data_IF_371249940361
#
_entry.id   IF_371249940361
#
_cell.length_a   1.000
_cell.length_b   1.000
_cell.length_c   1.000
_cell.angle_alpha   90.00
_cell.angle_beta   90.00
_cell.angle_gamma   90.00
#
_symmetry.space_group_name_H-M   'P 1'
#
loop_
_entity.id
_entity.type
_entity.pdbx_description
1 polymer ?
#
# COMPACT_ATOMS: atom_id res chain seq x y z
N UNK A 1 18.07 -45.38 66.23
CA UNK A 1 16.69 -45.73 64.94
C UNK A 1 16.69 -43.59 64.71
N UNK A 2 16.54 -43.92 63.33
CA UNK A 2 15.42 -42.66 62.74
C UNK A 2 16.83 -42.33 61.87
N UNK A 3 17.22 -42.67 60.70
CA UNK A 3 17.83 -41.94 59.27
C UNK A 3 16.91 -40.80 59.32
N UNK A 4 17.66 -39.66 58.88
CA UNK A 4 16.81 -38.62 58.13
C UNK A 4 18.12 -38.26 56.93
N UNK A 5 17.73 -38.58 55.64
CA UNK A 5 18.19 -38.37 54.24
C UNK A 5 17.70 -37.18 54.03
N UNK A 6 18.69 -35.76 54.27
CA UNK A 6 18.16 -34.75 53.67
C UNK A 6 18.76 -34.34 52.23
N UNK A 7 17.87 -34.28 51.63
CA UNK A 7 17.82 -34.20 49.73
C UNK A 7 17.92 -33.19 49.23
N UNK A 8 19.34 -32.73 48.80
CA UNK A 8 19.71 -31.64 48.49
C UNK A 8 19.44 -31.71 47.08
N UNK A 9 17.84 -31.28 46.41
CA UNK A 9 17.55 -30.62 44.69
C UNK A 9 18.18 -29.31 44.50
N UNK A 10 19.38 -30.01 43.72
CA UNK A 10 20.29 -29.12 42.94
C UNK A 10 19.02 -28.36 42.00
N UNK A 11 18.59 -27.33 41.88
CA UNK A 11 17.33 -26.14 40.80
C UNK A 11 18.70 -26.20 39.91
N UNK A 12 18.97 -26.85 39.08
CA UNK A 12 19.65 -26.34 37.64
C UNK A 12 18.85 -25.29 36.85
N UNK A 13 18.66 -24.02 37.26
CA UNK A 13 18.28 -22.64 36.37
C UNK A 13 18.93 -23.14 35.11
N UNK A 14 18.65 -23.50 34.08
CA UNK A 14 18.34 -23.56 32.60
C UNK A 14 18.23 -21.98 32.50
N UNK A 15 18.64 -21.18 32.45
CA UNK A 15 18.66 -19.94 31.37
C UNK A 15 18.54 -20.03 29.70
N UNK A 16 17.68 -20.41 30.19
CA UNK A 16 17.06 -20.31 28.35
C UNK A 16 17.06 -18.83 27.87
N UNK A 17 18.62 -18.52 27.37
CA UNK A 17 18.42 -17.26 26.38
C UNK A 17 17.77 -17.28 25.37
N UNK A 18 16.37 -16.24 25.22
CA UNK A 18 15.84 -16.36 24.56
C UNK A 18 16.72 -15.13 23.14
N UNK A 19 16.79 -16.34 22.36
CA UNK A 19 18.13 -14.91 21.48
C UNK A 19 16.52 -13.95 20.52
N UNK A 20 16.69 -13.21 21.59
CA UNK A 20 15.74 -11.70 21.03
C UNK A 20 16.45 -11.51 19.68
N UNK A 21 16.09 -11.75 18.55
CA UNK A 21 15.99 -11.85 17.12
C UNK A 21 16.43 -9.86 16.67
N UNK A 22 16.97 -9.12 18.14
CA UNK A 22 17.01 -7.87 17.92
C UNK A 22 18.29 -7.05 17.87
N UNK A 23 19.38 -8.53 17.52
CA UNK A 23 20.29 -8.35 17.49
C UNK A 23 21.25 -8.76 15.92
N UNK A 24 20.15 -9.26 15.54
CA UNK A 24 20.58 -9.53 13.88
C UNK A 24 19.96 -8.01 13.22
N UNK A 25 19.29 -7.69 13.55
CA UNK A 25 18.73 -6.47 12.48
C UNK A 25 19.85 -5.14 12.47
N UNK A 26 21.00 -5.06 13.02
CA UNK A 26 21.86 -4.17 13.68
C UNK A 26 23.16 -4.18 12.21
N UNK A 27 23.11 -5.71 11.40
CA UNK A 27 23.54 -6.08 10.74
C UNK A 27 23.41 -5.85 8.93
N UNK A 28 21.97 -5.60 8.70
CA UNK A 28 21.77 -5.41 7.45
C UNK A 28 21.34 -4.09 7.06
N UNK A 29 21.82 -3.77 6.09
CA UNK A 29 21.83 -1.97 5.19
C UNK A 29 19.91 -2.16 5.26
N UNK A 30 19.86 -0.78 4.65
CA UNK A 30 18.30 -0.33 4.52
C UNK A 30 17.97 -1.32 3.05
N UNK A 31 16.90 -1.58 2.89
CA UNK A 31 16.20 -1.94 1.72
C UNK A 31 16.31 -1.12 0.45
N UNK A 32 16.09 -1.43 -0.81
CA UNK A 32 16.18 -0.69 -1.64
C UNK A 32 14.98 0.14 -1.91
N UNK A 33 13.65 -0.43 -1.74
CA UNK A 33 12.75 0.75 -1.48
C UNK A 33 12.72 1.88 -0.18
N UNK A 34 13.42 0.96 0.74
CA UNK A 34 13.61 2.23 2.03
C UNK A 34 14.21 3.10 1.28
N UNK A 35 15.97 3.02 1.12
CA UNK A 35 16.62 4.12 -0.16
C UNK A 35 16.09 5.05 -1.10
N UNK A 36 15.12 4.44 -1.78
CA UNK A 36 14.08 5.68 -2.52
C UNK A 36 13.11 5.94 -1.86
N UNK A 37 12.40 5.63 -0.36
CA UNK A 37 11.51 6.03 -0.13
C UNK A 37 11.96 7.09 1.05
N UNK A 38 12.90 7.13 1.51
CA UNK A 38 13.81 8.25 2.42
C UNK A 38 14.19 9.63 1.81
N UNK A 39 14.22 9.23 0.03
CA UNK A 39 14.80 10.56 -0.28
C UNK A 39 13.96 11.36 -0.56
N UNK A 40 14.88 12.93 -0.06
CA UNK A 40 13.52 13.98 0.36
C UNK A 40 13.19 14.51 -0.64
N UNK A 41 13.29 14.18 -2.16
CA UNK A 41 12.27 14.73 -3.49
C UNK A 41 10.87 13.74 -3.36
N UNK A 42 9.92 14.54 -3.72
CA UNK A 42 8.76 14.22 -3.51
C UNK A 42 8.63 13.08 -4.71
N UNK A 43 9.11 12.91 -5.84
CA UNK A 43 9.61 11.97 -6.92
C UNK A 43 10.96 11.95 -7.58
N UNK A 44 11.09 10.81 -7.50
CA UNK A 44 12.12 10.01 -7.37
C UNK A 44 12.94 9.84 -8.99
N UNK A 45 13.44 9.92 -9.49
CA UNK A 45 14.18 9.77 -11.26
C UNK A 45 14.65 8.52 -11.52
N UNK A 46 13.97 7.68 -12.26
CA UNK A 46 14.69 6.20 -12.15
C UNK A 46 14.77 5.75 -13.29
N UNK A 47 16.00 5.28 -13.94
CA UNK A 47 15.62 4.55 -14.92
C UNK A 47 15.29 2.99 -14.81
N UNK A 48 14.90 2.62 -15.88
CA UNK A 48 14.95 0.85 -16.18
C UNK A 48 14.97 0.35 -17.95
N UNK A 49 15.86 -0.08 -17.78
CA UNK A 49 16.75 -0.57 -19.71
C UNK A 49 16.24 -2.14 -19.36
N UNK A 50 15.00 -2.78 -20.41
CA UNK A 50 14.06 -4.04 -19.98
C UNK A 50 13.76 -3.92 -21.68
N UNK A 51 13.64 -5.04 -22.21
CA UNK A 51 12.67 -5.22 -23.10
C UNK A 51 11.19 -4.87 -23.03
N UNK A 52 10.93 -3.31 -22.88
CA UNK A 52 9.83 -2.73 -22.19
C UNK A 52 8.65 -3.08 -23.30
N UNK A 53 8.93 -3.18 -24.90
CA UNK A 53 7.73 -3.23 -25.42
C UNK A 53 6.93 -4.79 -25.43
N UNK A 54 8.37 -5.90 -25.33
CA UNK A 54 8.12 -7.33 -25.07
C UNK A 54 6.87 -7.76 -24.03
N UNK A 55 7.16 -6.79 -22.80
CA UNK A 55 6.43 -6.81 -21.85
C UNK A 55 5.48 -6.62 -22.12
N UNK A 56 5.50 -5.51 -22.41
CA UNK A 56 3.77 -5.20 -22.68
C UNK A 56 3.05 -5.48 -24.00
N UNK A 57 3.68 -6.11 -24.96
CA UNK A 57 2.94 -7.21 -25.65
C UNK A 57 2.39 -8.76 -25.14
N UNK A 58 3.40 -8.56 -24.28
CA UNK A 58 3.31 -10.26 -23.40
C UNK A 58 2.68 -10.20 -22.27
N UNK A 59 2.39 -9.08 -21.84
CA UNK A 59 1.49 -8.52 -20.02
C UNK A 59 1.05 -9.77 -19.60
N UNK A 60 0.20 -10.66 -20.58
CA UNK A 60 -0.77 -11.84 -19.61
C UNK A 60 0.25 -13.05 -19.61
N UNK A 61 1.36 -13.27 -20.00
CA UNK A 61 2.32 -14.13 -20.18
C UNK A 61 3.03 -14.18 -18.52
N UNK A 62 3.18 -12.97 -17.65
CA UNK A 62 3.65 -12.34 -16.46
C UNK A 62 5.41 -13.02 -16.77
N UNK A 63 6.27 -13.31 -17.61
CA UNK A 63 7.47 -13.56 -18.17
C UNK A 63 8.62 -12.94 -17.45
N UNK A 64 9.15 -13.20 -16.75
CA UNK A 64 10.89 -12.69 -16.21
C UNK A 64 11.67 -11.89 -17.31
N UNK A 65 11.71 -11.19 -17.69
CA UNK A 65 12.54 -10.47 -18.24
C UNK A 65 13.52 -9.91 -17.48
N UNK A 66 15.07 -9.64 -18.30
CA UNK A 66 16.24 -9.21 -17.40
C UNK A 66 16.14 -7.41 -17.69
N UNK A 67 16.20 -7.16 -16.28
CA UNK A 67 16.63 -5.54 -16.28
C UNK A 67 17.58 -4.81 -15.55
N UNK A 68 18.19 -3.92 -16.01
CA UNK A 68 19.15 -3.25 -15.04
C UNK A 68 18.11 -1.57 -15.02
N UNK A 69 18.41 -1.48 -13.14
CA UNK A 69 17.54 -0.52 -12.62
C UNK A 69 18.43 0.58 -12.42
N UNK A 70 18.67 1.54 -12.73
CA UNK A 70 19.73 2.69 -12.43
C UNK A 70 19.04 3.76 -11.84
N UNK A 71 19.41 4.72 -10.64
CA UNK A 71 18.86 6.34 -9.96
C UNK A 71 20.22 6.68 -9.26
N UNK A 72 20.61 7.91 -9.00
CA UNK A 72 21.51 8.57 -8.43
C UNK A 72 21.16 8.41 -6.38
N UNK A 73 22.14 7.74 -6.25
CA UNK A 73 22.28 7.38 -4.22
C UNK A 73 22.08 8.81 -3.74
N UNK A 74 21.61 8.91 -2.46
CA UNK A 74 21.86 9.77 -1.37
C UNK A 74 23.00 10.19 -1.26
N UNK A 75 24.01 9.98 -1.23
CA UNK A 75 24.98 10.12 -1.36
C UNK A 75 25.89 10.90 -2.86
N UNK A 76 25.00 11.32 -4.07
CA UNK A 76 24.99 11.48 -5.19
C UNK A 76 26.07 10.95 -6.47
N UNK A 77 25.71 9.19 -5.79
CA UNK A 77 26.91 8.52 -6.36
C UNK A 77 25.48 7.78 -7.30
N UNK A 78 26.46 7.16 -8.91
CA UNK A 78 25.08 6.26 -9.42
C UNK A 78 24.88 4.95 -9.11
N UNK A 79 24.05 4.25 -8.69
CA UNK A 79 23.23 3.15 -8.01
C UNK A 79 23.12 2.29 -8.99
N UNK A 80 22.90 0.96 -9.81
CA UNK A 80 22.89 -0.14 -10.28
C UNK A 80 22.35 -1.00 -9.85
N UNK A 81 21.24 -1.82 -10.30
CA UNK A 81 20.66 -3.42 -9.84
C UNK A 81 20.08 -3.83 -10.87
N UNK A 82 20.98 -4.86 -10.76
CA UNK A 82 20.61 -6.16 -11.87
C UNK A 82 19.64 -7.04 -11.45
N UNK A 83 18.62 -7.05 -11.98
CA UNK A 83 16.86 -8.01 -11.58
C UNK A 83 16.04 -8.20 -12.86
N UNK A 84 15.38 -8.73 -12.45
CA UNK A 84 13.87 -9.20 -12.90
C UNK A 84 12.82 -9.04 -13.13
N UNK A 85 12.22 -8.16 -14.21
CA UNK A 85 11.10 -7.38 -14.14
C UNK A 85 9.63 -8.00 -14.88
N UNK A 86 8.57 -8.02 -14.53
CA UNK A 86 7.32 -8.88 -15.08
C UNK A 86 5.97 -7.51 -15.10
N UNK A 87 4.97 -7.94 -16.04
CA UNK A 87 4.05 -7.26 -15.47
C UNK A 87 3.21 -8.49 -14.51
N UNK A 88 2.33 -7.32 -13.79
CA UNK A 88 1.75 -7.72 -12.55
C UNK A 88 0.14 -7.35 -12.88
N UNK A 89 -0.77 -7.76 -11.86
CA UNK A 89 -2.11 -7.56 -11.89
C UNK A 89 -3.19 -7.96 -12.31
N UNK A 90 -4.66 -7.85 -12.64
CA UNK A 90 -5.40 -8.64 -13.26
C UNK A 90 -5.93 -7.42 -14.37
N UNK A 91 -7.22 -6.55 -14.04
CA UNK A 91 -7.68 -5.73 -14.71
C UNK A 91 -6.69 -4.79 -15.57
N UNK A 92 -6.08 -4.22 -14.60
CA UNK A 92 -5.04 -2.48 -15.49
C UNK A 92 -4.21 -3.90 -16.19
N UNK A 93 -3.70 -5.03 -16.47
CA UNK A 93 -2.82 -5.52 -17.27
C UNK A 93 -3.96 -5.78 -19.11
N UNK A 94 -5.52 -5.79 -18.66
CA UNK A 94 -6.62 -5.99 -19.95
C UNK A 94 -6.87 -4.34 -20.06
N UNK A 95 -7.01 -3.50 -19.66
CA UNK A 95 -7.18 -1.74 -19.99
C UNK A 95 -6.19 -0.64 -19.87
N UNK A 96 -4.94 -1.60 -19.68
CA UNK A 96 -3.75 -0.23 -19.46
C UNK A 96 -2.64 -0.49 -20.76
N UNK A 97 -2.59 0.39 -21.49
CA UNK A 97 -1.38 0.35 -22.63
C UNK A 97 -0.17 -0.15 -21.81
N UNK A 98 0.74 0.07 -20.37
CA UNK A 98 0.92 -0.17 -20.09
C UNK A 98 0.69 -0.51 -18.73
N UNK A 99 1.29 -2.06 -18.00
CA UNK A 99 0.34 -2.49 -16.78
C UNK A 99 0.93 -2.37 -15.66
N UNK A 100 0.95 -2.26 -14.38
CA UNK A 100 1.72 -2.42 -13.14
C UNK A 100 2.94 -3.68 -13.73
N UNK A 101 4.30 -3.13 -12.81
CA UNK A 101 5.09 -4.31 -13.27
C UNK A 101 5.28 -4.85 -11.49
N UNK A 102 6.23 -5.88 -11.19
CA UNK A 102 7.08 -6.42 -10.39
C UNK A 102 8.75 -6.23 -10.22
N UNK A 103 9.51 -5.31 -9.74
CA UNK A 103 10.91 -5.93 -9.78
C UNK A 103 11.15 -7.08 -8.92
N UNK A 104 11.94 -7.78 -9.30
CA UNK A 104 12.62 -8.98 -8.73
C UNK A 104 13.89 -8.77 -8.35
N UNK A 105 14.75 -8.71 -7.55
CA UNK A 105 16.35 -8.86 -7.27
C UNK A 105 17.01 -10.03 -7.09
N UNK A 106 17.91 -10.59 -7.42
CA UNK A 106 18.83 -10.86 -6.64
C UNK A 106 19.01 -10.83 -5.20
N UNK A 107 18.27 -11.69 -4.18
CA UNK A 107 19.21 -11.46 -2.60
C UNK A 107 20.56 -11.52 -2.47
N UNK A 108 21.49 -12.02 -3.37
CA UNK A 108 23.00 -12.64 -3.39
C UNK A 108 23.40 -11.25 -3.47
N UNK A 109 22.94 -10.36 -4.69
CA UNK A 109 23.67 -9.78 -5.30
C UNK A 109 23.10 -8.08 -4.48
N UNK A 110 22.18 -8.15 -3.44
CA UNK A 110 21.31 -7.15 -2.82
C UNK A 110 22.28 -7.24 -1.49
N UNK A 111 22.84 -8.64 -1.06
CA UNK A 111 23.71 -8.57 0.08
C UNK A 111 25.21 -8.12 -0.31
N UNK A 112 25.70 -8.27 -1.31
CA UNK A 112 26.69 -7.98 -1.90
C UNK A 112 27.01 -6.54 -1.76
N UNK A 113 26.31 -5.76 -2.24
CA UNK A 113 25.77 -4.94 -2.48
C UNK A 113 25.67 -3.66 -1.06
N UNK A 114 25.59 -4.62 0.11
CA UNK A 114 25.25 -3.67 1.40
C UNK A 114 23.70 -3.62 1.64
N UNK A 115 22.51 -4.01 0.88
CA UNK A 115 21.13 -4.07 1.16
C UNK A 115 20.54 -5.12 1.93
N UNK A 116 19.76 -5.21 2.60
CA UNK A 116 18.80 -6.13 3.14
C UNK A 116 18.15 -6.89 2.15
N UNK A 117 18.44 -8.17 2.11
CA UNK A 117 17.48 -9.27 1.20
C UNK A 117 16.00 -9.39 1.17
N UNK A 118 15.24 -7.77 1.07
CA UNK A 118 14.02 -7.52 0.58
C UNK A 118 14.43 -7.45 -0.97
N UNK A 119 13.70 -8.30 -1.68
CA UNK A 119 13.69 -8.50 -2.99
C UNK A 119 13.11 -8.00 -3.92
N UNK A 120 11.52 -7.62 -3.70
CA UNK A 120 10.34 -7.87 -4.77
C UNK A 120 10.25 -5.85 -4.44
N UNK A 121 9.77 -5.20 -5.68
CA UNK A 121 9.32 -3.78 -5.45
C UNK A 121 7.77 -3.97 -6.15
N UNK A 122 6.91 -4.01 -5.72
CA UNK A 122 5.99 -3.57 -6.68
C UNK A 122 5.64 -1.74 -6.93
N UNK A 123 5.72 -1.71 -8.69
CA UNK A 123 5.02 -0.92 -8.82
C UNK A 123 3.71 -0.71 -9.75
N UNK A 124 3.17 0.15 -9.98
CA UNK A 124 2.01 0.55 -10.44
C UNK A 124 2.44 2.10 -11.25
N UNK A 125 2.49 1.64 -13.02
CA UNK A 125 2.59 2.88 -13.76
C UNK A 125 1.02 3.75 -13.99
N UNK A 126 1.46 4.61 -14.59
CA UNK A 126 0.26 5.42 -15.44
C UNK A 126 -0.06 4.55 -16.72
N UNK A 127 -1.33 4.34 -16.85
CA UNK A 127 -1.93 3.71 -17.76
C UNK A 127 -1.59 3.41 -19.43
N UNK A 128 -1.00 5.09 -19.73
CA UNK A 128 -0.80 5.69 -20.88
C UNK A 128 0.23 7.02 -20.53
N UNK A 129 1.03 7.60 -21.07
CA UNK A 129 1.52 8.94 -21.13
C UNK A 129 0.54 9.99 -21.21
N UNK A 130 0.47 10.60 -20.31
CA UNK A 130 -0.37 12.55 -20.29
C UNK A 130 -0.86 12.80 -19.66
N UNK A 131 -1.58 14.02 -19.31
CA UNK A 131 -1.62 14.41 -18.00
C UNK A 131 -3.08 13.75 -17.07
N UNK A 132 -4.55 13.46 -18.11
CA UNK A 132 -4.81 12.70 -17.63
C UNK A 132 -4.68 10.93 -16.72
N UNK A 133 -3.77 10.23 -17.34
CA UNK A 133 -3.56 9.13 -16.84
C UNK A 133 -2.44 9.91 -15.47
N UNK A 134 -1.67 10.45 -15.32
CA UNK A 134 -0.66 10.94 -14.35
C UNK A 134 -1.66 11.46 -13.66
N UNK A 135 -2.67 12.37 -13.78
CA UNK A 135 -3.51 12.66 -12.72
C UNK A 135 -4.59 10.98 -11.97
N UNK A 136 -4.91 10.45 -12.93
CA UNK A 136 -5.49 9.25 -12.17
C UNK A 136 -4.23 8.79 -11.20
N UNK A 137 -2.87 8.02 -11.46
CA UNK A 137 -1.75 7.94 -10.48
C UNK A 137 -1.41 8.71 -9.42
N UNK A 138 -1.39 10.03 -9.32
CA UNK A 138 -1.34 10.76 -8.48
C UNK A 138 -2.39 10.92 -7.65
N UNK A 139 -3.76 10.40 -7.81
CA UNK A 139 -4.84 10.58 -6.97
C UNK A 139 -4.98 9.50 -6.07
N UNK A 140 -4.48 8.11 -6.76
CA UNK A 140 -4.45 7.12 -6.30
C UNK A 140 -3.04 7.07 -5.13
N UNK A 141 -1.83 7.76 -5.43
CA UNK A 141 -0.96 7.65 -4.79
C UNK A 141 -1.15 8.57 -3.49
N UNK A 142 -2.17 9.78 -3.59
CA UNK A 142 -2.94 10.26 -2.55
C UNK A 142 -3.60 9.84 -1.73
N UNK A 143 -4.58 8.82 -2.48
CA UNK A 143 -4.98 7.71 -1.74
C UNK A 143 -4.34 7.04 -0.25
N UNK A 144 -2.90 6.63 -0.79
CA UNK A 144 -2.04 5.67 0.10
C UNK A 144 -1.54 6.57 0.85
N UNK A 145 -1.03 7.74 0.80
CA UNK A 145 -0.75 9.39 1.85
C UNK A 145 -1.74 9.50 2.53
N UNK A 146 -3.00 9.73 2.45
CA UNK A 146 -4.19 9.48 3.12
C UNK A 146 -4.66 8.93 4.24
N UNK A 147 -4.74 7.09 3.95
CA UNK A 147 -4.48 6.60 4.72
C UNK A 147 -3.15 6.18 5.49
N UNK A 148 -1.92 7.06 5.40
CA UNK A 148 -0.65 7.15 6.32
C UNK A 148 -0.96 7.76 7.04
N UNK A 149 -2.04 8.70 6.81
CA UNK A 149 -2.59 9.64 7.96
C UNK A 149 -3.25 9.40 9.04
N UNK A 150 -3.71 8.40 8.82
CA UNK A 150 -4.44 7.48 9.96
C UNK A 150 -4.36 6.53 10.72
N UNK A 151 -3.74 5.81 10.05
CA UNK A 151 -2.94 4.37 10.84
C UNK A 151 -1.78 3.96 10.37
N UNK A 152 -0.70 3.91 11.11
CA UNK A 152 0.52 3.02 11.00
C UNK A 152 0.56 2.14 10.64
N UNK A 153 -0.61 1.26 9.99
CA UNK A 153 -0.73 -0.14 9.74
C UNK A 153 -0.80 0.10 8.41
N UNK A 154 -0.30 0.87 7.02
CA UNK A 154 -0.04 1.25 6.09
C UNK A 154 1.22 0.86 5.23
N UNK A 155 0.76 0.89 4.15
CA UNK A 155 2.11 0.76 3.26
C UNK A 155 2.81 2.11 3.12
N UNK A 156 4.01 1.95 2.56
CA UNK A 156 4.59 3.42 2.45
C UNK A 156 4.76 3.22 1.16
N UNK A 157 4.34 4.28 -0.05
CA UNK A 157 4.65 4.96 -1.26
C UNK A 157 5.55 5.65 -1.46
N UNK A 158 6.37 5.61 -2.65
CA UNK A 158 7.27 6.35 -2.78
C UNK A 158 6.86 7.07 -4.71
N UNK A 159 6.16 8.33 -5.13
CA UNK A 159 6.45 8.46 -6.29
C UNK A 159 7.75 8.38 -7.29
N UNK A 160 7.25 8.14 -8.47
CA UNK A 160 8.54 8.09 -8.99
C UNK A 160 8.16 8.76 -10.85
N UNK A 161 9.42 9.29 -11.30
CA UNK A 161 9.28 9.28 -13.01
C UNK A 161 10.05 8.35 -13.63
N UNK A 162 9.81 7.60 -13.80
CA UNK A 162 10.41 6.34 -14.46
C UNK A 162 10.58 6.51 -16.33
N UNK A 163 12.29 6.91 -16.77
CA UNK A 163 12.46 6.31 -17.89
C UNK A 163 13.04 4.97 -18.40
N UNK A 164 11.86 4.39 -19.25
CA UNK A 164 11.83 3.19 -19.86
C UNK A 164 12.91 3.08 -20.90
N UNK A 165 13.79 2.49 -20.92
CA UNK A 165 14.63 2.19 -22.13
C UNK A 165 14.84 0.90 -22.91
N UNK A 166 14.26 0.21 -23.98
CA UNK A 166 13.67 -0.74 -24.19
C UNK A 166 15.12 -1.07 -25.24
N UNK A 167 15.73 -2.27 -25.02
CA UNK A 167 16.72 -2.46 -25.07
C UNK A 167 17.00 -3.42 -26.36
N UNK A 168 15.31 -4.06 -26.92
CA UNK A 168 15.29 -4.62 -28.05
C UNK A 168 15.40 -3.25 -29.30
N UNK A 169 15.13 -2.19 -29.07
CA UNK A 169 14.51 -0.80 -29.59
C UNK A 169 15.68 0.06 -29.89
N UNK A 170 16.79 0.57 -29.82
CA UNK A 170 17.75 1.40 -29.53
C UNK A 170 17.16 2.83 -30.14
N UNK A 171 17.46 3.65 -29.07
CA UNK A 171 17.07 4.95 -28.99
C UNK A 171 15.55 4.93 -28.57
N UNK A 172 15.11 3.95 -28.29
CA UNK A 172 13.63 3.79 -27.71
C UNK A 172 13.22 4.60 -26.47
N UNK A 173 12.80 5.47 -25.69
CA UNK A 173 12.18 5.52 -24.64
C UNK A 173 11.07 6.21 -24.27
N UNK A 174 10.44 5.58 -23.15
CA UNK A 174 9.55 5.92 -22.50
C UNK A 174 8.90 6.59 -21.64
N UNK A 175 8.71 7.86 -21.05
CA UNK A 175 8.69 8.39 -19.62
C UNK A 175 7.45 8.19 -19.00
N UNK A 176 6.74 7.29 -17.49
CA UNK A 176 6.04 7.68 -17.13
C UNK A 176 5.77 7.92 -15.85
N UNK A 177 5.36 8.36 -14.78
CA UNK A 177 5.00 8.21 -13.52
C UNK A 177 4.75 6.76 -13.14
N UNK A 178 5.13 6.85 -11.88
CA UNK A 178 4.73 5.06 -11.85
C UNK A 178 4.68 5.25 -9.59
N UNK A 179 4.15 4.25 -9.27
CA UNK A 179 3.64 4.43 -7.18
C UNK A 179 5.22 3.35 -7.15
N UNK A 180 5.72 3.33 -6.48
CA UNK A 180 6.54 2.11 -5.87
C UNK A 180 6.02 1.86 -4.47
N UNK A 181 5.70 0.62 -4.55
CA UNK A 181 4.90 0.06 -3.23
C UNK A 181 5.71 -0.68 -2.11
N UNK A 182 5.47 -0.06 -0.97
CA UNK A 182 6.48 -1.01 0.43
C UNK A 182 5.71 -2.33 0.11
N UNK A 183 6.81 -3.37 -0.02
CA UNK A 183 6.38 -4.49 -0.38
C UNK A 183 6.08 -5.11 0.82
N UNK A 184 5.14 -5.92 1.06
CA UNK A 184 4.49 -6.73 2.07
C UNK A 184 5.28 -7.21 3.44
N UNK A 185 6.45 -7.66 2.78
CA UNK A 185 7.49 -8.29 3.69
C UNK A 185 7.93 -6.95 4.57
N UNK A 186 8.74 -6.30 3.92
CA UNK A 186 9.14 -5.14 4.48
C UNK A 186 8.31 -4.39 5.36
N UNK A 187 6.65 -4.12 4.78
CA UNK A 187 5.83 -3.76 5.86
C UNK A 187 5.64 -4.41 7.18
N UNK A 188 5.75 -6.20 6.74
CA UNK A 188 5.89 -6.98 7.89
C UNK A 188 6.80 -6.58 9.05
N UNK A 189 8.30 -6.57 8.27
CA UNK A 189 9.44 -6.55 9.23
C UNK A 189 9.56 -5.34 10.38
N UNK A 190 8.91 -3.54 9.33
CA UNK A 190 8.93 -2.55 10.39
C UNK A 190 8.03 -2.44 10.97
N UNK A 191 6.84 -3.58 11.25
CA UNK A 191 5.75 -3.38 11.86
C UNK A 191 6.02 -4.46 13.29
N UNK A 192 7.22 -5.46 12.86
CA UNK A 192 7.68 -6.40 13.86
C UNK A 192 6.10 -7.80 13.59
N UNK A 193 5.09 -7.52 12.29
CA UNK A 193 4.36 -8.12 11.76
C UNK A 193 4.67 -9.60 11.55
N UNK A 194 3.43 -10.85 11.09
CA UNK A 194 3.37 -11.36 10.79
C UNK A 194 3.09 -11.30 9.50
N UNK A 195 2.74 -12.01 8.36
CA UNK A 195 2.18 -11.93 7.17
C UNK A 195 0.92 -13.11 7.28
N UNK A 196 0.19 -12.77 7.00
CA UNK A 196 -0.99 -14.24 7.08
C UNK A 196 -1.91 -13.93 6.05
N UNK A 197 -1.45 -15.47 5.16
CA UNK A 197 -1.73 -15.22 4.02
C UNK A 197 -3.57 -16.32 3.68
N UNK A 198 -3.94 -16.68 4.43
CA UNK A 198 -4.84 -17.23 5.12
C UNK A 198 -6.39 -16.44 4.30
N UNK A 199 -6.98 -17.01 3.40
CA UNK A 199 -8.21 -16.29 3.18
C UNK A 199 -9.59 -16.36 4.43
N UNK A 200 -9.57 -15.30 5.13
CA UNK A 200 -10.78 -15.11 5.99
C UNK A 200 -11.75 -15.17 6.10
N UNK A 201 -12.66 -16.34 6.69
CA UNK A 201 -14.06 -16.47 6.00
C UNK A 201 -15.05 -15.22 6.49
N UNK A 202 -13.97 -14.49 7.61
CA UNK A 202 -15.07 -13.74 8.80
C UNK A 202 -14.47 -12.41 8.89
N UNK A 203 -15.14 -11.39 9.46
CA UNK A 203 -14.56 -10.22 10.47
C UNK A 203 -13.92 -10.31 11.62
N UNK A 204 -14.55 -11.14 12.22
CA UNK A 204 -14.42 -11.40 13.84
C UNK A 204 -12.72 -11.76 13.93
N UNK A 205 -12.01 -11.99 13.17
CA UNK A 205 -10.56 -12.28 13.33
C UNK A 205 -9.77 -11.31 13.07
N UNK A 206 -10.40 -9.84 12.98
CA UNK A 206 -9.93 -8.70 12.49
C UNK A 206 -10.24 -7.43 13.79
N UNK A 207 -9.45 -6.91 14.14
CA UNK A 207 -9.41 -6.10 15.25
C UNK A 207 -10.48 -5.22 14.76
N UNK A 208 -11.84 -4.60 15.56
CA UNK A 208 -12.95 -3.96 14.97
C UNK A 208 -12.59 -2.59 15.05
N UNK A 209 -11.80 -2.18 15.86
CA UNK A 209 -11.68 -1.00 15.84
C UNK A 209 -10.82 0.02 14.09
N UNK A 210 -9.74 -1.32 13.73
CA UNK A 210 -9.02 -0.76 12.57
C UNK A 210 -9.80 -1.30 11.62
N UNK A 211 -10.67 -2.29 11.69
CA UNK A 211 -11.60 -2.67 10.50
C UNK A 211 -12.88 -1.32 10.46
N UNK A 212 -13.52 -0.47 11.19
CA UNK A 212 -14.19 0.27 11.20
C UNK A 212 -13.24 2.20 10.49
N UNK A 213 -12.15 1.97 10.62
CA UNK A 213 -11.28 2.53 10.33
C UNK A 213 -10.83 2.83 8.98
N UNK A 214 -10.75 1.69 8.46
CA UNK A 214 -10.94 1.16 7.22
C UNK A 214 -11.75 0.71 6.49
N UNK A 215 -13.17 0.39 7.10
CA UNK A 215 -14.39 1.08 5.92
C UNK A 215 -14.50 2.27 5.92
N UNK A 216 -14.13 3.29 7.22
CA UNK A 216 -14.84 4.77 6.96
C UNK A 216 -13.75 5.37 5.79
N UNK A 217 -12.74 5.18 5.83
CA UNK A 217 -11.84 5.29 4.58
C UNK A 217 -12.14 4.95 3.25
N UNK A 218 -12.56 3.56 3.46
CA UNK A 218 -12.89 3.13 2.37
C UNK A 218 -14.31 4.04 1.73
N UNK A 219 -14.96 4.05 2.30
CA UNK A 219 -16.26 4.99 1.92
C UNK A 219 -15.78 6.50 2.01
N UNK A 220 -15.09 7.14 2.65
CA UNK A 220 -14.56 8.29 2.10
C UNK A 220 -13.71 8.69 0.82
N UNK A 221 -13.31 8.04 0.45
CA UNK A 221 -12.63 7.39 -0.94
C UNK A 221 -13.72 7.16 -2.31
N UNK A 222 -14.83 7.23 -1.26
CA UNK A 222 -15.63 6.27 -2.62
C UNK A 222 -14.91 4.78 -3.21
N UNK A 223 -14.65 3.91 -2.17
CA UNK A 223 -13.98 3.05 -2.73
C UNK A 223 -14.79 1.67 -2.16
N UNK A 224 -15.20 1.15 -3.42
CA UNK A 224 -15.95 -0.43 -2.99
C UNK A 224 -15.90 -1.52 -3.50
N UNK A 225 -14.19 -1.33 -4.53
CA UNK A 225 -13.42 -2.90 -4.59
C UNK A 225 -12.73 -3.43 -3.76
N UNK A 226 -12.98 -4.45 -2.83
CA UNK A 226 -12.20 -4.85 -2.08
C UNK A 226 -12.89 -5.77 -1.20
N UNK A 227 -12.50 -6.83 -0.81
CA UNK A 227 -13.06 -7.71 -0.10
C UNK A 227 -12.41 -8.63 1.07
N UNK A 228 -12.08 -8.16 2.31
CA UNK A 228 -12.42 -8.79 3.29
C UNK A 228 -11.86 -10.45 3.27
N UNK A 229 -12.77 -11.16 3.17
CA UNK A 229 -12.95 -12.44 3.01
C UNK A 229 -11.80 -13.10 1.84
N UNK A 230 -11.57 -12.99 0.97
CA UNK A 230 -11.11 -13.15 -0.48
C UNK A 230 -9.28 -12.28 -0.71
N UNK A 231 -8.96 -11.52 0.46
CA UNK A 231 -8.69 -10.55 0.95
C UNK A 231 -8.18 -9.38 -0.83
N UNK A 232 -9.24 -9.26 -1.41
CA UNK A 232 -9.21 -8.41 -2.47
C UNK A 232 -8.50 -7.22 -2.42
N UNK A 233 -7.97 -6.72 -2.71
CA UNK A 233 -7.18 -5.05 -2.54
C UNK A 233 -6.88 -4.54 -1.02
N UNK A 234 -6.77 -6.40 -0.38
CA UNK A 234 -6.58 -5.89 0.94
C UNK A 234 -4.68 -6.80 1.16
N UNK A 235 -4.27 -6.31 2.38
CA UNK A 235 -3.75 -7.40 3.14
C UNK A 235 -3.91 -7.62 4.84
N UNK A 236 -3.51 -8.70 5.12
CA UNK A 236 -3.33 -8.88 6.43
C UNK A 236 -2.43 -9.19 7.00
N UNK A 237 -1.99 -8.58 9.04
CA UNK A 237 -0.94 -8.78 9.24
C UNK A 237 -1.32 -9.60 10.83
N UNK A 238 -0.52 -10.17 11.05
CA UNK A 238 -0.90 -10.12 12.99
C UNK A 238 0.79 -9.20 13.46
N UNK A 239 -0.05 -7.98 14.29
CA UNK A 239 0.52 -6.98 15.00
C UNK A 239 0.92 -7.97 16.01
N UNK A 240 2.35 -7.37 16.91
CA UNK A 240 3.04 -8.53 17.82
C UNK A 240 2.14 -8.23 19.50
N UNK A 241 1.55 -6.80 19.06
CA UNK A 241 0.21 -6.25 20.66
C UNK A 241 -0.94 -6.59 20.15
N UNK A 242 -1.31 -7.15 18.93
CA UNK A 242 -2.71 -7.31 18.74
C UNK A 242 -3.06 -8.73 18.98
N UNK A 243 -4.33 -9.31 19.41
CA UNK A 243 -5.29 -10.39 19.36
C UNK A 243 -5.42 -11.11 18.40
N UNK A 244 -6.12 -10.13 17.50
CA UNK A 244 -6.65 -10.29 16.13
C UNK A 244 -5.11 -9.68 15.16
N UNK A 245 -6.27 -9.78 13.62
CA UNK A 245 -5.49 -8.98 12.55
C UNK A 245 -5.44 -7.75 12.24
N UNK A 246 -4.75 -7.70 11.63
CA UNK A 246 -5.28 -6.05 11.09
C UNK A 246 -5.33 -6.10 9.52
N UNK A 247 -5.93 -5.04 9.54
CA UNK A 247 -6.54 -5.00 7.77
C UNK A 247 -6.08 -3.97 6.97
N UNK A 248 -5.42 -3.75 6.27
CA UNK A 248 -4.51 -2.76 5.38
C UNK A 248 -4.87 -2.84 4.06
N UNK A 249 -5.82 -1.76 3.85
CA UNK A 249 -6.20 -2.10 2.44
C UNK A 249 -5.00 -1.31 1.54
N UNK A 250 -5.13 -1.59 -0.01
CA UNK A 250 -4.09 -0.99 -1.18
C UNK A 250 -4.75 -1.24 -2.22
N UNK A 251 -4.68 -0.58 -3.73
CA UNK A 251 -5.08 -0.59 -4.85
C UNK A 251 -6.34 0.19 -4.60
N UNK A 252 -6.07 1.72 -5.16
CA UNK A 252 -6.65 2.42 -4.51
C UNK A 252 -7.89 3.15 -5.77
N UNK A 253 -7.11 2.51 -7.30
CA UNK A 253 -7.73 2.97 -8.71
C UNK A 253 -9.02 3.14 -8.98
N UNK A 254 -9.65 1.59 -8.25
CA UNK A 254 -11.15 1.71 -8.51
C UNK A 254 -11.94 2.95 -7.62
N UNK A 255 -11.33 3.76 -6.59
CA UNK A 255 -12.46 4.21 -6.17
C UNK A 255 -12.71 5.30 -6.75
N UNK A 256 -13.77 6.37 -6.12
CA UNK A 256 -14.68 7.35 -6.44
C UNK A 256 -13.47 8.75 -6.69
N UNK A 257 -12.56 8.99 -5.40
CA UNK A 257 -11.11 9.48 -5.62
C UNK A 257 -10.33 9.36 -6.54
N UNK A 258 -10.44 8.55 -7.12
CA UNK A 258 -9.44 8.51 -8.56
C UNK A 258 -10.70 9.14 -9.96
N UNK A 259 -11.44 7.85 -9.71
CA UNK A 259 -12.25 8.41 -11.25
C UNK A 259 -11.74 7.72 -12.43
N UNK A 260 -11.11 6.96 -12.21
CA UNK A 260 -10.46 6.51 -13.77
C UNK A 260 -11.46 6.36 -14.28
N UNK A 261 -11.60 6.26 -16.13
CA UNK A 261 -12.19 5.76 -17.30
C UNK A 261 -12.68 4.55 -17.13
N UNK A 262 -11.60 3.68 -16.80
CA UNK A 262 -12.07 2.32 -16.65
C UNK A 262 -12.77 1.52 -15.36
N UNK A 263 -13.04 2.50 -14.33
CA UNK A 263 -13.52 2.10 -13.21
C UNK A 263 -15.56 2.44 -13.25
N UNK A 264 -15.88 0.81 -12.95
CA UNK A 264 -17.15 0.65 -12.69
C UNK A 264 -17.85 0.01 -11.31
N UNK A 265 -18.57 0.79 -10.66
CA UNK A 265 -18.98 -0.15 -9.87
C UNK A 265 -19.59 -1.27 -10.11
N UNK A 266 -19.30 -2.39 -8.90
CA UNK A 266 -19.80 -3.95 -9.06
C UNK A 266 -21.60 -3.66 -9.06
N UNK A 267 -21.75 -4.47 -10.33
CA UNK A 267 -23.37 -4.54 -10.73
C UNK A 267 -24.55 -4.84 -9.99
N UNK A 268 -23.59 -5.77 -8.26
CA UNK A 268 -24.62 -6.15 -7.26
C UNK A 268 -24.77 -4.85 -6.46
N UNK A 269 -24.04 -3.59 -6.75
CA UNK A 269 -24.22 -2.51 -5.54
C UNK A 269 -25.50 -1.79 -6.30
N UNK A 270 -25.96 -1.00 -5.59
CA UNK A 270 -26.94 -0.07 -5.44
C UNK A 270 -26.34 1.54 -6.06
N UNK A 271 -25.50 1.24 -6.78
CA UNK A 271 -24.37 2.44 -6.94
C UNK A 271 -24.53 2.45 -8.78
N UNK A 272 -24.53 3.57 -9.21
CA UNK A 272 -24.22 3.48 -10.79
C UNK A 272 -23.38 4.38 -11.07
N UNK A 273 -22.25 4.91 -10.50
CA UNK A 273 -20.98 5.40 -10.89
C UNK A 273 -20.29 5.60 -9.38
N UNK A 274 -18.90 4.69 -9.32
CA UNK A 274 -17.62 4.75 -8.84
C UNK A 274 -17.87 5.98 -7.92
N UNK A 275 -17.89 7.44 -8.79
CA UNK A 275 -18.26 8.64 -7.45
C UNK A 275 -19.02 8.20 -6.52
N UNK A 276 -19.80 7.70 -6.29
CA UNK A 276 -21.17 7.47 -5.47
C UNK A 276 -20.36 6.58 -4.04
N UNK A 277 -20.64 7.20 -2.92
CA UNK A 277 -19.99 6.29 -1.69
C UNK A 277 -21.48 5.69 -1.16
N UNK A 278 -20.71 4.41 -1.05
CA UNK A 278 -21.52 3.07 -0.82
C UNK A 278 -20.72 2.19 0.42
N UNK A 279 -21.47 2.20 1.66
CA UNK A 279 -20.96 1.29 2.85
C UNK A 279 -21.31 0.17 2.62
N UNK A 280 -20.53 -0.65 2.11
CA UNK A 280 -20.88 -1.76 2.08
C UNK A 280 -20.25 -3.10 2.78
N UNK A 281 -19.39 -2.44 3.87
CA UNK A 281 -19.27 -3.33 5.16
C UNK A 281 -20.10 -3.31 6.13
N UNK A 282 -19.09 -3.96 7.58
CA UNK A 282 -20.57 -4.09 7.97
C UNK A 282 -20.84 -3.34 9.40
N UNK A 283 -21.95 -3.38 10.10
CA UNK A 283 -22.24 -2.45 11.02
C UNK A 283 -21.70 -2.19 11.94
N UNK A 284 -21.06 -1.38 12.65
CA UNK A 284 -20.12 -0.80 13.76
C UNK A 284 -21.08 -0.75 14.90
N UNK A 285 -20.46 -0.24 16.26
CA UNK A 285 -21.19 -0.12 17.59
C UNK A 285 -21.23 1.16 17.49
N UNK A 286 -21.95 2.17 17.83
CA UNK A 286 -22.26 3.11 17.83
C UNK A 286 -20.87 3.91 18.43
N UNK A 287 -20.05 3.45 19.72
CA UNK A 287 -18.91 4.38 20.21
C UNK A 287 -17.83 3.92 19.59
N UNK A 288 -17.57 2.90 18.61
CA UNK A 288 -16.40 2.82 17.86
C UNK A 288 -16.50 3.58 16.59
N UNK A 289 -17.84 3.62 16.19
CA UNK A 289 -18.04 4.54 15.03
C UNK A 289 -17.90 6.11 15.91
N UNK A 290 -18.37 7.13 16.87
CA UNK A 290 -17.92 8.19 17.33
C UNK A 290 -16.37 8.06 17.62
N UNK A 291 -15.57 7.39 18.35
CA UNK A 291 -14.25 7.58 17.98
C UNK A 291 -13.99 7.34 17.01
N UNK A 292 -14.38 7.09 15.65
CA UNK A 292 -13.66 6.61 14.00
C UNK A 292 -14.02 8.04 13.64
N UNK A 293 -15.18 8.56 13.76
CA UNK A 293 -15.62 9.81 13.18
C UNK A 293 -14.82 11.20 13.91
N UNK A 294 -14.29 10.96 15.29
CA UNK A 294 -13.66 12.01 15.84
C UNK A 294 -12.55 12.07 14.90
N UNK A 295 -11.62 11.19 15.40
CA UNK A 295 -10.79 11.11 14.75
C UNK A 295 -10.37 11.43 13.44
N UNK A 296 -11.44 11.39 12.70
CA UNK A 296 -11.46 11.99 11.14
C UNK A 296 -11.74 12.84 10.97
N UNK A 297 -12.50 13.62 11.64
CA UNK A 297 -12.68 15.03 11.62
C UNK A 297 -11.68 16.03 12.21
N UNK A 298 -10.63 15.39 13.16
CA UNK A 298 -9.51 15.84 13.56
C UNK A 298 -8.55 16.20 11.98
N UNK A 299 -8.58 14.80 11.42
CA UNK A 299 -8.35 14.80 10.33
C UNK A 299 -8.79 15.89 8.70
N UNK A 300 -9.46 16.15 8.60
CA UNK A 300 -9.68 17.85 7.86
C UNK A 300 -9.45 18.24 7.67
N UNK A 301 -7.97 18.85 8.22
CA UNK A 301 -6.86 20.01 7.68
C UNK A 301 -6.12 19.28 7.36
N UNK A 302 -5.20 18.20 7.98
CA UNK A 302 -4.75 17.34 7.35
C UNK A 302 -4.71 16.71 6.16
N UNK A 303 -5.86 16.20 5.73
CA UNK A 303 -6.11 15.36 4.55
C UNK A 303 -6.49 16.76 3.42
N UNK A 304 -6.70 18.33 3.63
CA UNK A 304 -6.70 19.06 2.61
C UNK A 304 -5.22 19.69 2.48
N UNK A 305 -4.48 19.80 3.59
CA UNK A 305 -2.79 19.77 3.13
C UNK A 305 -2.49 18.69 2.48
N UNK A 306 -2.31 17.77 2.61
CA UNK A 306 -2.27 16.30 1.85
C UNK A 306 -2.51 16.83 0.36
N UNK A 307 -3.79 17.06 0.20
CA UNK A 307 -4.02 17.53 -1.12
C UNK A 307 -3.27 18.34 -2.17
N UNK A 308 -3.24 19.70 -1.44
CA UNK A 308 -2.28 20.62 -2.03
C UNK A 308 -1.02 21.06 -1.62
N UNK A 309 0.12 20.37 -1.26
CA UNK A 309 1.46 19.59 -0.88
C UNK A 309 1.79 18.66 -1.97
N UNK A 310 1.36 18.16 -2.29
CA UNK A 310 1.28 16.98 -3.49
C UNK A 310 1.92 17.55 -5.03
N UNK A 311 3.02 18.02 -5.24
CA UNK A 311 4.22 17.96 -6.21
C UNK A 311 4.50 17.05 -7.44
N UNK A 312 3.22 16.18 -7.84
CA UNK A 312 3.19 16.92 -9.25
C UNK A 312 1.42 17.39 -9.45
N UNK A 313 0.52 17.12 -8.65
CA UNK A 313 -0.69 17.24 -8.86
C UNK A 313 -1.20 18.66 -8.85
N UNK A 314 -1.85 19.34 -9.88
CA UNK A 314 -2.47 21.01 -10.36
C UNK A 314 -2.93 21.65 -8.81
N UNK A 315 -2.66 22.92 -8.76
CA UNK A 315 -3.59 23.47 -8.02
C UNK A 315 -4.94 23.08 -8.39
N UNK A 316 -5.30 23.33 -9.16
CA UNK A 316 -7.08 22.83 -9.71
C UNK A 316 -7.20 21.58 -9.62
N UNK A 317 -6.50 20.84 -10.04
CA UNK A 317 -6.91 19.08 -9.68
C UNK A 317 -6.19 18.74 -7.75
N UNK A 318 -5.74 19.11 -6.93
CA UNK A 318 -5.53 19.09 -5.57
C UNK A 318 -7.60 20.05 -5.11
N UNK A 319 -7.47 21.15 -5.60
CA UNK A 319 -8.85 21.43 -5.44
C UNK A 319 -10.46 21.20 -5.55
N UNK A 320 -10.23 20.36 -7.04
CA UNK A 320 -10.99 18.93 -7.34
C UNK A 320 -11.08 18.17 -6.45
N UNK A 321 -9.81 17.77 -5.91
CA UNK A 321 -9.75 16.58 -5.06
C UNK A 321 -10.27 16.81 -3.88
N UNK A 322 -10.28 17.88 -3.01
CA UNK A 322 -10.98 18.32 -1.85
C UNK A 322 -12.27 18.79 -1.90
N UNK A 323 -12.72 18.90 -3.23
CA UNK A 323 -14.07 18.72 -3.04
C UNK A 323 -14.94 17.55 -3.42
N UNK A 324 -14.66 16.51 -3.66
CA UNK A 324 -14.71 15.59 -3.75
C UNK A 324 -14.78 14.58 -2.37
N UNK A 325 -13.86 15.16 -1.63
CA UNK A 325 -13.81 14.97 0.02
C UNK A 325 -14.76 15.49 1.13
N UNK A 326 -14.97 16.90 1.06
CA UNK A 326 -16.03 18.02 1.30
C UNK A 326 -16.92 17.19 1.88
N UNK A 327 -17.87 16.69 1.15
CA UNK A 327 -18.99 16.14 1.50
C UNK A 327 -18.94 14.89 2.20
N UNK A 328 -18.02 14.13 2.31
CA UNK A 328 -18.03 13.09 3.63
C UNK A 328 -17.59 13.96 4.76
N UNK A 329 -16.81 15.04 4.95
CA UNK A 329 -16.56 16.03 6.36
C UNK A 329 -18.20 15.97 6.62
N UNK A 330 -18.51 16.77 5.67
CA UNK A 330 -19.95 17.27 6.27
C UNK A 330 -20.85 15.97 6.50
N UNK A 331 -20.84 15.31 6.18
CA UNK A 331 -21.41 13.93 6.67
C UNK A 331 -21.36 13.27 7.85
N UNK A 332 -20.12 13.60 8.42
CA UNK A 332 -19.54 12.68 9.66
C UNK A 332 -20.17 14.24 10.82
N UNK A 333 -20.68 14.95 10.07
CA UNK A 333 -21.07 16.31 11.21
C UNK A 333 -22.52 16.04 11.48
N UNK A 334 -23.03 15.03 10.83
CA UNK A 334 -24.76 15.46 10.77
C UNK A 334 -24.92 13.52 11.16
N UNK A 335 -25.25 13.95 12.63
CA UNK A 335 -25.50 12.58 13.40
C UNK A 335 -26.17 11.40 12.67
N UNK A 336 -26.65 12.29 12.75
CA UNK A 336 -28.43 11.25 11.52
C UNK A 336 -27.47 10.44 10.86
N UNK A 337 -27.36 11.11 10.16
CA UNK A 337 -26.75 10.32 8.61
C UNK A 337 -25.36 9.37 9.01
N UNK A 338 -24.57 10.10 9.60
CA UNK A 338 -23.11 9.07 10.17
C UNK A 338 -24.08 7.78 10.48
N UNK A 339 -25.41 7.71 11.59
CA UNK A 339 -25.93 6.28 11.96
C UNK A 339 -26.21 6.00 10.86
N UNK A 340 -26.61 6.41 10.23
CA UNK A 340 -27.87 5.49 9.21
C UNK A 340 -26.47 4.84 8.27
N UNK A 341 -25.49 5.59 8.12
CA UNK A 341 -24.48 5.02 6.93
C UNK A 341 -23.40 3.40 7.62
N UNK A 342 -23.03 3.99 8.61
CA UNK A 342 -22.36 3.15 9.54
C UNK A 342 -22.75 2.35 10.79
N UNK A 343 -23.96 2.74 10.95
CA UNK A 343 -24.67 1.62 12.70
C UNK A 343 -25.67 1.12 12.15
N UNK A 344 -26.48 1.97 11.07
CA UNK A 344 -28.05 1.44 10.57
C UNK A 344 -27.88 0.55 9.72
N UNK A 345 -26.58 1.17 8.76
CA UNK A 345 -26.49 0.10 6.98
C UNK A 345 -27.53 1.02 5.94
N UNK A 346 -27.78 2.11 6.15
CA UNK A 346 -29.09 2.81 5.44
C UNK A 346 -28.12 3.45 4.49
N UNK A 347 -27.61 3.18 3.36
CA UNK A 347 -27.44 3.60 2.34
C UNK A 347 -28.14 5.11 1.97
#
# INVERSE_FOLDING_TARGET
>A
MKNNLTLFALCFFVVLSAKTGAQDTLRLGKTVFQELYERPEEVVELTIETPFRNIIQKKGLEELKKATLRYTGGDGQPVQHELQIRARGNRRKEVCYFPPLKMKFSKSLLTQAGYAPFHEIKLANSCRPGEINNLYLFKEYLGYRLYNLISPYSFRVKLAKITYLDVDREGQSTELYAILIEPEAELCARLGAQVIERKLTYGVFVEPDHLAQMEVFQYMIGNTDWNLANRHNMATIKAPERTKLIAIPYDFDYSGLVATDYAEPNETLPIQDVGQRYHKGDAFDPETIRQVVENFLGLTTPFQQACRDLTPLSPRAAKETEAYLAPFFKMLNDSKRMQQVFVEKIN
#
